data_IF_991420198219
#
_entry.id   IF_991420198219
#
_cell.length_a   1.000
_cell.length_b   1.000
_cell.length_c   1.000
_cell.angle_alpha   90.00
_cell.angle_beta   90.00
_cell.angle_gamma   90.00
#
_symmetry.space_group_name_H-M   'P 1'
#
loop_
_entity.id
_entity.type
_entity.pdbx_description
1 polymer ?
#
# COMPACT_ATOMS: atom_id res chain seq x y z
N UNK A 1 21.94 16.27 31.54
CA UNK A 1 20.80 17.03 32.08
C UNK A 1 20.10 16.82 30.62
N UNK A 2 19.00 16.35 30.59
CA UNK A 2 18.13 16.23 29.55
C UNK A 2 16.79 17.15 29.21
N UNK A 3 16.78 18.06 28.43
CA UNK A 3 15.78 19.04 28.43
C UNK A 3 14.96 18.61 27.76
N UNK A 4 13.87 17.53 27.79
CA UNK A 4 12.91 17.17 26.78
C UNK A 4 11.95 18.43 26.29
N UNK A 5 11.85 18.89 24.79
CA UNK A 5 11.14 19.79 24.68
C UNK A 5 9.51 19.48 24.52
N UNK A 6 9.09 19.84 25.54
CA UNK A 6 7.87 19.86 26.02
C UNK A 6 6.39 20.89 24.96
N UNK A 7 6.97 20.54 23.39
CA UNK A 7 6.44 21.55 22.49
C UNK A 7 5.42 20.96 22.02
N UNK A 8 4.86 19.85 21.79
CA UNK A 8 4.07 19.06 20.75
C UNK A 8 2.68 18.86 20.93
N UNK A 9 2.37 19.05 22.28
CA UNK A 9 1.12 18.80 23.50
C UNK A 9 0.27 19.75 23.37
N UNK A 10 0.17 21.05 23.00
CA UNK A 10 -0.61 22.07 23.23
C UNK A 10 -1.48 22.52 22.23
N UNK A 11 -1.82 21.40 21.25
CA UNK A 11 -2.82 21.86 20.26
C UNK A 11 -3.86 20.26 19.83
N UNK A 12 -3.28 19.48 20.75
CA UNK A 12 -4.38 18.00 20.38
C UNK A 12 -5.32 17.97 22.58
N UNK A 13 -5.52 19.22 22.78
CA UNK A 13 -6.22 18.82 24.73
C UNK A 13 -6.74 19.68 25.07
N UNK A 14 -7.89 20.27 24.05
CA UNK A 14 -9.59 20.88 24.19
C UNK A 14 -10.19 19.96 23.98
N UNK A 15 -11.01 19.65 25.07
CA UNK A 15 -12.02 18.09 25.32
C UNK A 15 -13.04 19.54 24.50
N UNK A 16 -13.72 18.96 23.59
CA UNK A 16 -15.03 19.79 23.02
C UNK A 16 -16.27 18.56 22.95
N UNK A 17 -16.91 18.83 24.28
CA UNK A 17 -17.50 18.48 24.79
C UNK A 17 -18.71 18.95 23.95
N UNK A 18 -19.52 17.69 23.24
CA UNK A 18 -20.66 17.78 22.35
C UNK A 18 -20.45 18.82 20.64
N UNK A 19 -19.47 18.98 20.19
CA UNK A 19 -19.27 19.42 19.29
C UNK A 19 -18.84 18.48 18.06
N UNK A 20 -19.72 18.08 17.17
CA UNK A 20 -19.32 17.75 16.33
C UNK A 20 -18.05 18.19 15.49
N UNK A 21 -16.98 17.22 15.05
CA UNK A 21 -15.83 17.90 14.69
C UNK A 21 -15.63 17.88 13.19
N UNK A 22 -15.37 19.04 12.38
CA UNK A 22 -15.32 19.19 11.12
C UNK A 22 -14.29 18.98 10.22
N UNK A 23 -14.10 18.50 9.44
CA UNK A 23 -12.19 18.87 8.58
C UNK A 23 -12.07 20.07 8.26
N UNK A 24 -13.09 21.10 8.53
CA UNK A 24 -12.67 22.51 7.65
C UNK A 24 -11.44 23.37 9.07
N UNK A 25 -11.50 22.91 10.31
CA UNK A 25 -10.62 23.38 11.26
C UNK A 25 -9.49 22.49 10.92
N UNK A 26 -9.14 21.57 10.44
CA UNK A 26 -8.05 20.76 9.91
C UNK A 26 -7.34 21.37 8.39
N UNK A 27 -8.59 21.70 7.63
CA UNK A 27 -8.06 22.29 6.40
C UNK A 27 -7.54 23.65 6.82
N UNK A 28 -7.80 24.64 7.63
CA UNK A 28 -6.90 26.03 7.70
C UNK A 28 -5.58 25.17 8.01
N UNK A 29 -5.46 24.41 9.25
CA UNK A 29 -4.16 23.85 9.49
C UNK A 29 -2.92 23.38 7.92
N UNK A 30 -3.97 22.47 7.05
CA UNK A 30 -3.40 22.51 5.85
C UNK A 30 -3.08 23.53 5.01
N UNK A 31 -3.97 24.11 4.87
CA UNK A 31 -3.97 25.23 4.02
C UNK A 31 -2.43 26.20 4.67
N UNK A 32 -2.19 26.60 5.76
CA UNK A 32 -0.93 27.11 6.13
C UNK A 32 0.12 26.58 5.90
N UNK A 33 0.17 25.34 5.77
CA UNK A 33 1.73 24.16 5.82
C UNK A 33 1.45 24.33 4.18
N UNK A 34 0.77 23.90 3.27
CA UNK A 34 0.80 24.02 1.74
C UNK A 34 1.70 25.25 1.49
N UNK A 35 0.65 26.76 1.88
CA UNK A 35 1.51 27.80 1.89
C UNK A 35 2.72 28.05 2.07
N UNK A 36 2.86 27.33 2.91
CA UNK A 36 4.15 27.56 3.88
C UNK A 36 5.66 26.84 2.81
N UNK A 37 5.24 25.69 2.18
CA UNK A 37 5.70 24.62 1.65
C UNK A 37 5.64 25.44 0.10
N UNK A 38 4.96 26.10 -0.75
CA UNK A 38 4.85 26.99 -1.79
C UNK A 38 5.73 28.10 -1.73
N UNK A 39 5.71 28.81 -0.59
CA UNK A 39 6.55 30.19 -0.39
C UNK A 39 7.99 29.58 0.27
N UNK A 40 8.28 27.91 -0.07
CA UNK A 40 9.76 27.91 0.17
C UNK A 40 10.47 27.90 -0.62
N UNK A 41 11.92 28.33 -0.65
CA UNK A 41 12.76 28.45 -1.66
C UNK A 41 12.78 26.82 -2.52
N UNK A 42 13.47 27.09 -4.26
CA UNK A 42 13.34 24.89 -4.47
C UNK A 42 15.13 25.03 -3.81
N UNK A 43 15.46 25.92 -3.84
CA UNK A 43 16.99 25.31 -3.31
C UNK A 43 17.18 24.92 -1.72
N UNK A 44 15.99 25.28 -0.88
CA UNK A 44 16.32 24.95 0.48
C UNK A 44 15.17 23.17 0.57
N UNK A 45 14.52 22.88 -0.45
CA UNK A 45 13.82 21.71 -0.61
C UNK A 45 14.98 20.90 -1.51
N UNK A 46 15.00 19.47 -0.75
CA UNK A 46 15.51 18.67 -0.93
C UNK A 46 14.84 17.58 -1.04
N UNK A 47 14.91 16.40 -2.45
CA UNK A 47 14.47 15.00 -2.37
C UNK A 47 14.32 14.52 -1.75
N UNK A 48 13.62 14.14 -0.65
CA UNK A 48 13.36 12.70 -0.07
C UNK A 48 13.87 12.00 -0.41
N UNK A 49 14.80 11.10 0.34
CA UNK A 49 15.16 9.70 -0.55
C UNK A 49 14.14 8.63 0.68
N UNK A 50 13.81 7.95 0.14
CA UNK A 50 12.38 6.64 0.71
C UNK A 50 13.09 5.25 0.78
N UNK A 51 13.23 4.82 1.77
CA UNK A 51 13.90 3.71 2.22
C UNK A 51 12.55 3.04 2.93
N UNK A 52 12.32 1.61 2.20
CA UNK A 52 11.29 0.82 3.26
C UNK A 52 11.78 -1.04 3.05
N UNK A 53 11.84 -1.71 4.22
CA UNK A 53 12.29 -2.91 4.01
C UNK A 53 10.86 -3.58 4.34
N UNK A 54 10.69 -4.61 3.39
CA UNK A 54 10.70 -6.42 4.35
C UNK A 54 11.05 -6.97 4.93
N UNK A 55 11.41 -7.98 6.01
CA UNK A 55 11.36 -9.09 6.62
C UNK A 55 10.53 -10.31 6.01
N UNK A 56 11.18 -11.60 6.10
CA UNK A 56 10.53 -12.98 6.10
C UNK A 56 10.29 -13.46 7.72
N UNK A 57 9.31 -13.57 8.11
CA UNK A 57 9.95 -14.04 9.40
C UNK A 57 9.86 -15.67 9.36
N UNK A 58 10.75 -16.23 10.08
CA UNK A 58 11.54 -17.68 9.64
C UNK A 58 10.58 -18.69 9.97
N UNK A 59 9.12 -18.72 10.75
CA UNK A 59 8.52 -19.52 11.01
C UNK A 59 7.01 -19.61 10.70
N UNK A 60 6.98 -18.35 9.73
CA UNK A 60 5.42 -18.07 9.39
C UNK A 60 5.41 -17.44 7.72
N UNK A 61 4.59 -17.15 7.52
CA UNK A 61 3.95 -16.44 5.80
C UNK A 61 3.83 -14.83 6.13
N UNK A 62 4.46 -14.21 7.59
CA UNK A 62 4.18 -13.06 8.32
C UNK A 62 5.23 -12.39 7.54
N UNK A 63 5.30 -10.84 7.13
CA UNK A 63 6.05 -10.45 6.65
C UNK A 63 5.84 -9.10 7.10
N UNK A 64 7.16 -8.48 7.75
CA UNK A 64 7.09 -7.17 8.18
C UNK A 64 7.78 -6.03 7.43
N UNK A 65 6.71 -5.02 7.35
CA UNK A 65 7.38 -3.84 6.64
C UNK A 65 7.75 -2.95 7.31
N UNK A 66 8.88 -2.38 7.12
CA UNK A 66 9.37 -1.42 7.98
C UNK A 66 10.04 0.16 6.94
N UNK A 67 9.07 1.06 8.20
CA UNK A 67 9.04 2.25 7.04
C UNK A 67 9.16 3.08 8.37
N UNK A 68 10.62 3.86 7.94
CA UNK A 68 11.42 4.63 9.11
C UNK A 68 11.44 4.36 10.86
N UNK A 69 10.38 4.47 11.56
CA UNK A 69 9.89 4.15 13.02
C UNK A 69 8.63 3.23 13.36
N UNK A 70 8.23 3.19 11.80
CA UNK A 70 6.43 2.34 11.62
C UNK A 70 6.62 1.00 11.49
N UNK A 71 6.05 -0.13 11.72
CA UNK A 71 5.93 -1.14 10.87
C UNK A 71 4.29 -1.65 10.94
N UNK A 72 4.05 -2.36 9.53
CA UNK A 72 2.96 -2.97 9.14
C UNK A 72 3.30 -4.09 8.76
N UNK A 73 2.19 -5.17 9.13
CA UNK A 73 2.60 -6.98 9.23
C UNK A 73 1.43 -6.93 8.04
N UNK A 74 2.23 -7.72 7.23
CA UNK A 74 1.54 -8.35 6.07
C UNK A 74 1.58 -9.58 6.16
N UNK A 75 0.43 -10.58 6.20
CA UNK A 75 0.31 -11.69 6.04
C UNK A 75 -0.46 -12.67 4.27
N UNK A 76 -0.56 -13.65 4.84
CA UNK A 76 -1.22 -14.63 3.33
C UNK A 76 -2.12 -15.39 3.97
N UNK A 77 -3.55 -15.69 3.41
CA UNK A 77 -4.19 -16.65 3.57
C UNK A 77 -3.63 -17.82 4.18
N UNK A 78 -4.84 -19.40 4.66
CA UNK A 78 -4.16 -20.53 4.48
C UNK A 78 -3.77 -21.21 3.66
N UNK A 79 -4.67 -20.82 2.42
CA UNK A 79 -4.16 -21.27 0.99
C UNK A 79 -2.71 -21.33 0.86
N UNK A 80 -2.50 -20.52 1.48
CA UNK A 80 -0.60 -20.21 0.81
C UNK A 80 0.19 -20.18 2.45
N UNK A 81 -0.29 -21.24 3.25
CA UNK A 81 0.43 -21.32 4.73
C UNK A 81 0.70 -20.03 5.43
N UNK A 82 -0.14 -18.88 5.14
CA UNK A 82 -0.28 -17.74 6.37
C UNK A 82 -1.08 -17.94 7.34
N UNK A 83 -1.78 -17.11 8.35
CA UNK A 83 -2.69 -17.12 8.71
C UNK A 83 -3.46 -15.76 8.89
N UNK A 84 -3.61 -14.93 7.98
CA UNK A 84 -4.22 -13.72 7.93
C UNK A 84 -3.91 -12.37 8.73
N UNK A 85 -2.90 -12.71 9.56
CA UNK A 85 -2.53 -11.52 10.28
C UNK A 85 -2.22 -10.37 10.03
N UNK A 86 -2.32 -9.88 8.83
CA UNK A 86 -2.26 -8.60 7.77
C UNK A 86 -2.65 -8.69 6.59
N UNK A 87 -3.24 -7.79 6.25
CA UNK A 87 -3.65 -7.57 4.54
C UNK A 87 -2.25 -7.71 3.97
N UNK A 88 -3.17 -8.56 2.37
CA UNK A 88 -2.02 -9.32 1.16
C UNK A 88 -1.42 -7.94 0.50
N UNK A 89 -0.72 -7.69 0.03
CA UNK A 89 0.44 -7.02 -1.05
C UNK A 89 -0.77 -5.90 -1.90
N UNK A 90 -1.53 -6.64 -2.61
CA UNK A 90 -2.54 -6.00 -3.87
C UNK A 90 -3.54 -5.57 -2.82
N UNK A 91 -4.17 -6.08 -1.99
CA UNK A 91 -4.89 -5.20 -0.88
C UNK A 91 -4.54 -3.94 -0.52
N UNK A 92 -3.44 -4.18 0.09
CA UNK A 92 -2.62 -2.69 0.58
C UNK A 92 -2.19 -1.57 -0.41
N UNK A 93 -1.74 -2.41 -1.46
CA UNK A 93 -1.39 -1.46 -2.73
C UNK A 93 -2.75 -0.57 -2.80
N UNK A 94 -3.89 -1.03 -3.34
CA UNK A 94 -4.59 -0.54 -3.84
C UNK A 94 -5.24 0.70 -2.60
N UNK A 95 -5.21 -0.08 -1.62
CA UNK A 95 -5.56 1.06 -0.63
C UNK A 95 -4.37 2.05 0.05
N UNK A 96 -3.47 2.05 -0.12
CA UNK A 96 -2.39 2.93 -0.26
C UNK A 96 -2.66 4.01 -1.35
N UNK A 97 -2.91 3.53 -2.32
CA UNK A 97 -3.49 4.82 -3.51
C UNK A 97 -5.08 5.43 -3.07
N UNK A 98 -6.17 4.59 -2.61
CA UNK A 98 -7.19 5.42 -2.22
C UNK A 98 -6.96 6.21 -0.85
N UNK A 99 -5.97 6.27 -0.23
CA UNK A 99 -5.41 6.75 0.82
C UNK A 99 -4.20 8.24 0.24
N UNK A 100 -3.68 7.81 -0.91
CA UNK A 100 -3.25 9.46 -1.32
C UNK A 100 -4.01 10.15 -1.84
N UNK A 101 -5.11 9.43 -2.74
CA UNK A 101 -5.89 10.39 -3.75
C UNK A 101 -7.05 11.05 -2.66
N UNK A 102 -7.30 10.26 -1.15
CA UNK A 102 -7.75 11.32 -0.60
C UNK A 102 -7.52 12.34 0.56
N UNK A 103 -5.69 12.39 0.35
CA UNK A 103 -5.10 13.43 0.85
C UNK A 103 -4.72 14.45 -0.39
N UNK A 104 -5.05 14.07 -1.44
CA UNK A 104 -4.98 15.27 -2.35
C UNK A 104 -6.11 15.88 -2.98
N UNK A 105 -7.12 14.98 -2.62
CA UNK A 105 -8.29 15.85 -2.59
C UNK A 105 -9.07 16.99 -1.57
N UNK A 106 -8.54 16.41 -0.53
CA UNK A 106 -8.45 17.43 0.30
C UNK A 106 -7.35 18.47 0.85
N UNK A 107 -6.08 18.62 0.01
CA UNK A 107 -5.15 19.46 -0.19
C UNK A 107 -5.76 20.07 -1.58
N UNK A 108 -6.72 20.01 -2.89
CA UNK A 108 -6.80 20.66 -3.31
C UNK A 108 -8.18 21.39 -3.29
N UNK A 109 -8.98 21.02 -2.01
CA UNK A 109 -10.32 21.44 -1.32
C UNK A 109 -9.74 23.06 -0.62
N UNK A 110 -8.33 22.36 -0.01
CA UNK A 110 -8.00 23.37 1.29
C UNK A 110 -8.08 24.65 0.24
N UNK A 111 -6.80 24.27 -0.75
CA UNK A 111 -6.21 25.51 -1.19
C UNK A 111 -7.38 26.21 -2.15
N UNK A 112 -8.37 25.51 -2.61
CA UNK A 112 -9.49 26.01 -3.12
C UNK A 112 -10.35 26.63 -2.32
N UNK A 113 -10.38 26.72 -0.82
CA UNK A 113 -11.27 27.19 0.07
C UNK A 113 -12.53 26.54 -0.02
N UNK A 114 -12.50 25.54 -0.89
CA UNK A 114 -14.02 24.42 -0.94
C UNK A 114 -13.77 23.76 0.68
N UNK A 115 -14.95 24.17 1.47
CA UNK A 115 -14.87 23.52 2.94
C UNK A 115 -15.40 22.04 2.43
N UNK A 116 -15.02 20.74 3.62
CA UNK A 116 -15.22 19.59 3.55
C UNK A 116 -15.10 18.95 4.79
N UNK A 117 -16.69 19.00 5.08
CA UNK A 117 -17.41 17.91 6.36
C UNK A 117 -17.20 16.91 7.26
N UNK A 118 -17.00 15.89 6.08
CA UNK A 118 -16.13 15.08 5.98
C UNK A 118 -15.26 14.03 4.49
N UNK A 119 -14.57 12.95 4.44
CA UNK A 119 -14.16 12.81 3.68
C UNK A 119 -13.83 10.88 3.80
N UNK A 120 -13.83 10.40 2.28
CA UNK A 120 -13.69 9.12 2.33
C UNK A 120 -13.59 8.66 1.39
N UNK A 121 -12.70 7.77 1.15
CA UNK A 121 -12.55 6.69 -0.72
C UNK A 121 -12.71 5.23 -0.28
N UNK A 122 -13.40 4.55 -1.14
CA UNK A 122 -13.19 3.28 -1.45
C UNK A 122 -12.22 2.99 -2.60
N UNK A 123 -12.43 1.46 -2.69
CA UNK A 123 -11.40 1.59 -3.61
C UNK A 123 -11.97 -0.26 -4.06
N UNK A 124 -12.14 -0.69 -5.07
CA UNK A 124 -11.91 -1.88 -5.95
C UNK A 124 -11.60 -1.97 -7.32
N UNK A 125 -11.09 -3.44 -7.46
CA UNK A 125 -10.71 -3.79 -8.42
C UNK A 125 -12.03 -4.58 -9.49
N UNK A 126 -12.57 -4.29 -10.36
CA UNK A 126 -13.81 -5.34 -11.10
C UNK A 126 -13.05 -6.45 -11.44
N UNK A 127 -13.69 -7.56 -12.06
CA UNK A 127 -13.75 -8.64 -13.03
C UNK A 127 -13.19 -7.87 -14.23
N UNK A 128 -12.86 -8.88 -15.25
CA UNK A 128 -12.79 -8.71 -16.44
C UNK A 128 -13.86 -9.03 -17.10
N UNK A 129 -14.66 -7.90 -18.38
CA UNK A 129 -15.89 -8.41 -18.69
C UNK A 129 -16.15 -9.50 -19.72
N UNK A 130 -14.34 -9.75 -20.16
CA UNK A 130 -14.13 -10.97 -21.32
C UNK A 130 -12.90 -11.85 -20.65
N UNK A 131 -13.37 -12.63 -21.44
CA UNK A 131 -11.80 -13.87 -21.10
C UNK A 131 -11.06 -13.55 -21.49
N UNK A 132 -9.74 -12.87 -20.78
CA UNK A 132 -8.95 -12.75 -21.54
C UNK A 132 -8.09 -13.94 -22.24
N UNK A 133 -7.05 -13.87 -23.38
CA UNK A 133 -6.67 -15.02 -23.67
C UNK A 133 -5.15 -15.38 -22.91
N UNK A 134 -4.62 -14.11 -22.30
CA UNK A 134 -3.38 -13.80 -21.27
C UNK A 134 -4.50 -12.94 -19.87
N UNK A 135 -4.29 -14.08 -18.44
CA UNK A 135 -4.88 -13.23 -17.63
C UNK A 135 -3.86 -11.40 -17.30
N UNK A 136 -4.40 -11.00 -16.39
CA UNK A 136 -3.63 -10.14 -16.02
C UNK A 136 -3.20 -10.04 -14.90
N UNK A 137 -2.52 -9.95 -14.20
CA UNK A 137 -1.84 -11.32 -13.06
C UNK A 137 -2.12 -10.15 -11.74
N UNK A 138 -2.08 -8.27 -12.17
CA UNK A 138 -1.69 -7.71 -11.01
C UNK A 138 -2.79 -6.70 -10.68
N UNK A 139 -3.39 -6.22 -9.90
CA UNK A 139 -4.37 -5.44 -9.88
C UNK A 139 -4.87 -4.30 -10.75
N UNK A 140 -5.75 -4.29 -11.95
CA UNK A 140 -6.40 -3.73 -12.94
C UNK A 140 -8.13 -3.33 -12.70
N UNK A 141 -8.47 -3.15 -13.50
CA UNK A 141 -9.57 -2.60 -13.79
C UNK A 141 -10.02 -1.59 -12.16
N UNK A 142 -9.36 -0.84 -11.83
CA UNK A 142 -9.81 -0.45 -10.38
C UNK A 142 -10.76 0.61 -10.56
N UNK A 143 -11.13 0.99 -9.73
CA UNK A 143 -12.74 1.43 -9.10
C UNK A 143 -11.98 2.18 -8.01
N UNK A 144 -12.34 3.75 -8.21
CA UNK A 144 -12.12 4.24 -6.78
C UNK A 144 -13.36 5.26 -6.44
N UNK A 145 -14.04 5.73 -5.45
CA UNK A 145 -15.08 6.30 -5.12
C UNK A 145 -14.94 7.36 -3.73
N UNK A 146 -14.80 8.34 -3.79
CA UNK A 146 -14.53 9.40 -3.07
C UNK A 146 -16.28 9.55 -2.49
N UNK A 147 -16.42 9.71 -1.00
CA UNK A 147 -17.45 9.95 -0.40
C UNK A 147 -17.28 10.81 0.41
N UNK A 148 -17.91 12.64 0.07
CA UNK A 148 -17.83 13.30 0.54
C UNK A 148 -19.71 14.07 1.03
N UNK A 149 -18.70 14.84 2.04
CA UNK A 149 -20.00 15.56 2.58
C UNK A 149 -19.22 17.18 2.56
N UNK A 150 -20.35 18.13 1.79
CA UNK A 150 -19.85 19.48 1.25
C UNK A 150 -20.91 20.23 0.88
N UNK A 151 -20.99 21.32 0.50
CA UNK A 151 -21.85 22.37 -0.29
C UNK A 151 -21.85 22.96 -0.78
N UNK A 152 -20.62 22.16 -1.85
CA UNK A 152 -19.14 22.27 -3.26
C UNK A 152 -20.34 21.75 -3.99
N UNK A 153 -20.65 22.72 -5.35
CA UNK A 153 -21.44 21.76 -6.54
C UNK A 153 -20.58 20.62 -7.28
N UNK A 154 -20.96 19.78 -7.44
CA UNK A 154 -20.39 18.99 -8.36
C UNK A 154 -19.71 18.83 -9.30
N UNK A 155 -19.62 19.44 -10.14
CA UNK A 155 -18.70 20.21 -10.86
C UNK A 155 -17.25 20.54 -10.58
N UNK A 156 -17.60 21.53 -9.29
CA UNK A 156 -16.42 21.92 -8.32
C UNK A 156 -15.65 20.63 -7.84
N UNK A 157 -16.82 19.45 -6.87
CA UNK A 157 -16.11 18.60 -6.97
C UNK A 157 -14.93 17.46 -7.40
N UNK A 158 -15.62 16.95 -8.53
CA UNK A 158 -15.37 16.67 -9.73
C UNK A 158 -14.29 16.89 -10.26
N UNK A 159 -13.77 18.65 -10.21
CA UNK A 159 -12.47 19.36 -10.57
C UNK A 159 -11.54 19.49 -9.54
N UNK A 160 -12.28 19.17 -8.54
CA UNK A 160 -11.09 18.63 -7.10
C UNK A 160 -10.75 17.52 -7.76
N UNK A 161 -11.44 16.26 -7.70
CA UNK A 161 -11.13 14.68 -8.06
C UNK A 161 -10.02 14.73 -9.17
N UNK A 162 -9.91 15.52 -10.41
CA UNK A 162 -9.71 15.24 -11.57
C UNK A 162 -8.07 16.18 -11.00
N UNK A 163 -8.15 17.51 -10.44
CA UNK A 163 -6.99 17.66 -9.69
C UNK A 163 -6.12 17.28 -8.90
N UNK A 164 -6.33 16.35 -7.89
CA UNK A 164 -6.13 15.25 -7.17
C UNK A 164 -5.27 13.88 -7.65
N UNK A 165 -6.26 13.34 -8.40
CA UNK A 165 -5.37 12.29 -9.55
C UNK A 165 -3.97 13.17 -10.32
N UNK A 166 -3.65 13.98 -10.55
CA UNK A 166 -3.09 14.93 -11.81
C UNK A 166 -1.90 15.68 -10.41
N UNK A 167 -2.28 15.61 -9.00
CA UNK A 167 -0.65 15.82 -7.92
C UNK A 167 -0.46 14.81 -7.37
N UNK A 168 -1.09 13.21 -7.56
CA UNK A 168 -0.95 12.71 -6.43
C UNK A 168 0.20 11.54 -7.22
N UNK A 169 1.13 11.16 -6.89
CA UNK A 169 2.24 10.55 -7.02
C UNK A 169 2.75 9.18 -7.00
N UNK A 170 1.10 8.50 -6.10
CA UNK A 170 0.48 7.06 -6.07
C UNK A 170 0.00 6.91 -7.05
N UNK A 171 -0.85 7.76 -7.51
CA UNK A 171 -1.85 7.77 -8.83
C UNK A 171 -1.11 7.58 -10.18
N UNK A 172 0.13 8.55 -10.50
CA UNK A 172 0.70 8.17 -11.53
C UNK A 172 2.05 6.93 -11.61
N UNK A 173 2.15 6.60 -10.15
CA UNK A 173 2.82 5.60 -9.94
C UNK A 173 1.93 4.24 -10.33
N UNK A 174 1.39 4.05 -10.26
CA UNK A 174 0.08 3.03 -10.54
C UNK A 174 -0.45 2.97 -12.12
N UNK A 175 -0.53 4.34 -12.25
CA UNK A 175 -1.09 4.53 -13.98
C UNK A 175 0.00 4.36 -15.00
N UNK A 176 1.30 5.01 -14.76
CA UNK A 176 2.09 4.71 -15.66
C UNK A 176 3.39 4.02 -15.05
N UNK A 177 3.91 3.71 -16.61
CA UNK A 177 5.03 2.40 -16.64
C UNK A 177 6.27 3.14 -15.66
N UNK A 178 6.84 2.39 -14.75
CA UNK A 178 7.80 2.94 -13.95
C UNK A 178 8.73 1.94 -14.27
N UNK A 179 10.53 2.42 -14.34
CA UNK A 179 11.24 2.35 -14.47
C UNK A 179 12.42 1.99 -13.35
N UNK A 180 11.80 -0.05 -12.78
CA UNK A 180 12.18 -0.65 -11.38
C UNK A 180 13.78 -0.96 -11.67
N UNK A 181 14.76 -0.75 -11.14
CA UNK A 181 16.12 -1.21 -10.99
C UNK A 181 16.13 -2.43 -10.16
N UNK A 182 16.75 -3.22 -10.44
CA UNK A 182 16.96 -4.44 -9.32
C UNK A 182 17.65 -5.29 -9.50
N UNK A 183 18.48 -4.90 -7.91
CA UNK A 183 19.41 -5.81 -7.40
C UNK A 183 19.25 -7.42 -6.70
N UNK A 184 20.18 -7.87 -6.32
CA UNK A 184 20.53 -8.94 -5.63
C UNK A 184 21.73 -9.03 -4.82
N UNK A 185 21.69 -9.24 -3.84
CA UNK A 185 23.08 -9.53 -2.65
C UNK A 185 22.63 -11.01 -2.18
N UNK A 186 23.11 -11.59 -2.90
CA UNK A 186 23.35 -13.20 -2.49
C UNK A 186 24.31 -13.42 -1.61
N UNK A 187 23.97 -14.56 -1.10
CA UNK A 187 25.46 -15.38 0.14
C UNK A 187 25.09 -16.77 -0.18
N UNK A 188 25.90 -17.41 -0.49
CA UNK A 188 25.76 -18.74 -0.99
C UNK A 188 25.83 -19.02 1.16
N UNK A 189 25.13 -20.27 1.61
CA UNK A 189 25.03 -20.63 2.58
C UNK A 189 25.88 -22.20 2.31
N UNK A 190 26.36 -22.75 3.35
CA UNK A 190 27.02 -24.10 3.58
C UNK A 190 25.47 -25.23 3.14
N UNK A 191 26.00 -26.20 1.92
CA UNK A 191 24.72 -26.92 2.31
C UNK A 191 24.72 -28.19 3.72
N UNK A 192 23.58 -27.65 4.10
CA UNK A 192 23.19 -28.18 5.70
C UNK A 192 22.98 -30.11 5.17
N UNK A 193 23.27 -30.64 5.83
CA UNK A 193 22.44 -32.04 5.52
C UNK A 193 21.29 -32.09 6.31
N UNK A 194 20.20 -32.52 5.67
CA UNK A 194 18.81 -32.32 6.31
C UNK A 194 18.21 -32.15 8.23
N UNK A 195 18.68 -30.83 8.36
CA UNK A 195 18.17 -30.75 9.89
C UNK A 195 16.96 -30.71 9.89
N UNK A 196 16.16 -32.16 10.33
CA UNK A 196 14.90 -32.45 10.58
C UNK A 196 14.74 -32.03 12.25
N UNK A 197 13.61 -31.72 12.18
CA UNK A 197 13.29 -31.38 13.52
C UNK A 197 13.07 -29.77 14.18
N UNK A 198 12.89 -29.31 15.24
CA UNK A 198 13.26 -28.13 15.91
C UNK A 198 14.26 -26.94 15.53
N UNK A 199 15.33 -28.14 15.33
CA UNK A 199 16.18 -27.10 15.35
C UNK A 199 16.68 -26.68 13.94
N UNK A 200 15.74 -26.92 12.89
CA UNK A 200 16.00 -26.51 11.34
C UNK A 200 15.91 -25.04 11.19
N UNK A 201 16.83 -24.51 10.54
CA UNK A 201 16.47 -23.06 9.91
C UNK A 201 15.02 -23.22 9.47
N UNK A 202 14.47 -21.72 10.21
CA UNK A 202 12.81 -22.01 10.74
C UNK A 202 12.53 -21.62 8.58
N UNK A 203 13.04 -20.96 8.30
CA UNK A 203 12.59 -20.58 6.89
C UNK A 203 12.97 -21.83 5.88
N UNK A 204 13.44 -22.81 6.33
CA UNK A 204 13.89 -24.08 5.30
C UNK A 204 12.33 -24.66 5.67
N UNK A 205 12.11 -24.82 7.08
CA UNK A 205 10.78 -25.46 7.56
C UNK A 205 9.65 -25.10 7.32
N UNK A 206 9.34 -23.49 7.11
CA UNK A 206 8.12 -23.22 6.59
C UNK A 206 8.01 -23.13 4.99
N UNK A 207 8.80 -23.00 4.19
CA UNK A 207 8.73 -23.42 2.79
C UNK A 207 8.85 -24.74 2.73
N UNK A 208 8.66 -26.05 3.41
CA UNK A 208 8.08 -27.37 3.25
C UNK A 208 7.02 -27.65 3.59
N UNK A 209 6.31 -26.12 4.98
CA UNK A 209 5.03 -26.75 5.43
C UNK A 209 4.03 -25.68 3.88
N UNK A 210 5.04 -24.89 3.47
CA UNK A 210 3.86 -23.87 2.47
C UNK A 210 3.97 -24.80 1.01
N UNK A 211 4.66 -25.40 0.90
CA UNK A 211 4.59 -26.39 -0.58
C UNK A 211 3.92 -27.25 -0.54
N UNK A 212 3.69 -28.05 0.91
CA UNK A 212 2.10 -28.65 1.02
C UNK A 212 0.79 -28.24 1.34
N UNK A 213 1.06 -27.25 2.10
CA UNK A 213 -0.35 -26.07 1.83
C UNK A 213 -0.90 -25.53 0.20
N UNK A 214 0.13 -25.48 -0.20
CA UNK A 214 0.01 -24.97 -1.86
C UNK A 214 -0.69 -26.08 -2.60
N UNK A 215 0.52 -27.15 -2.28
CA UNK A 215 -0.02 -28.58 -3.25
C UNK A 215 -1.54 -29.17 -2.88
N UNK A 216 -1.86 -29.14 -1.30
CA UNK A 216 -3.26 -29.36 -0.76
C UNK A 216 -4.02 -28.58 -1.96
N UNK A 217 -4.21 -27.68 -1.71
CA UNK A 217 -5.24 -26.30 -2.30
C UNK A 217 -4.94 -26.59 -3.97
N UNK A 218 -4.27 -26.84 -4.07
CA UNK A 218 -4.15 -27.07 -5.98
C UNK A 218 -5.48 -28.37 -6.32
N UNK A 219 -4.82 -29.48 -5.13
CA UNK A 219 -5.54 -30.58 -5.58
C UNK A 219 -6.92 -30.66 -5.44
N UNK A 220 -7.12 -29.65 -4.19
CA UNK A 220 -9.04 -28.84 -3.80
C UNK A 220 -9.45 -28.51 -4.73
N UNK A 221 -8.60 -27.18 -5.26
CA UNK A 221 -9.57 -26.49 -6.57
C UNK A 221 -9.55 -27.24 -8.07
N UNK A 222 -8.88 -28.44 -7.77
CA UNK A 222 -8.90 -29.41 -9.22
C UNK A 222 -10.39 -30.18 -9.22
N UNK A 223 -10.50 -30.31 -7.72
CA UNK A 223 -11.72 -30.84 -7.68
C UNK A 223 -13.20 -30.33 -7.82
N UNK A 224 -13.06 -28.83 -7.08
CA UNK A 224 -14.21 -28.57 -7.11
C UNK A 224 -13.96 -26.94 -7.76
N UNK A 225 -14.61 -26.56 -8.65
CA UNK A 225 -14.75 -25.81 -9.69
C UNK A 225 -15.63 -24.52 -8.83
N UNK A 226 -16.25 -25.08 -8.30
CA UNK A 226 -17.48 -23.29 -7.27
C UNK A 226 -16.74 -22.82 -6.20
N UNK A 227 -15.00 -23.81 -5.69
CA UNK A 227 -14.59 -23.09 -4.65
C UNK A 227 -13.66 -22.03 -5.29
N UNK A 228 -12.82 -22.41 -6.34
CA UNK A 228 -12.35 -21.42 -7.37
C UNK A 228 -13.07 -20.24 -7.58
N UNK A 229 -14.82 -20.26 -8.05
CA UNK A 229 -15.56 -18.45 -8.26
C UNK A 229 -15.75 -18.19 -6.69
N UNK A 230 -15.99 -18.80 -5.81
CA UNK A 230 -15.92 -18.46 -4.03
C UNK A 230 -14.43 -17.73 -3.98
N UNK A 231 -13.23 -18.26 -4.38
CA UNK A 231 -11.94 -17.28 -3.88
C UNK A 231 -11.64 -16.42 -4.98
N UNK A 232 -12.39 -16.42 -5.83
CA UNK A 232 -12.22 -15.51 -6.98
C UNK A 232 -13.64 -14.38 -7.03
N UNK A 233 -14.38 -14.56 -6.28
CA UNK A 233 -15.84 -13.55 -6.04
C UNK A 233 -14.92 -12.50 -5.94
N UNK A 234 -15.69 -11.41 -7.02
CA UNK A 234 -14.70 -9.80 -5.91
C UNK A 234 -15.32 -9.44 -4.84
N UNK A 235 -14.29 -9.01 -4.62
CA UNK A 235 -14.53 -8.52 -2.94
C UNK A 235 -15.26 -7.45 -3.31
N UNK A 236 -16.27 -7.17 -1.63
CA UNK A 236 -17.39 -6.14 -1.51
C UNK A 236 -16.73 -4.55 -1.53
N UNK A 237 -16.86 -3.87 -2.25
CA UNK A 237 -16.78 -2.46 -2.16
C UNK A 237 -16.53 -1.91 -0.60
N UNK A 238 -17.13 -2.50 0.03
CA UNK A 238 -17.15 -2.14 1.38
C UNK A 238 -15.68 -2.57 2.29
N UNK A 239 -14.92 -3.46 1.94
CA UNK A 239 -14.06 -3.50 2.89
C UNK A 239 -12.60 -3.26 2.56
N UNK A 240 -12.07 -2.44 1.55
CA UNK A 240 -11.13 -1.57 1.57
C UNK A 240 -11.76 -0.04 1.10
N UNK A 241 -11.01 0.61 2.48
CA UNK A 241 -11.66 1.94 2.25
C UNK A 241 -10.89 2.72 3.30
N UNK A 242 -10.88 4.45 2.92
CA UNK A 242 -9.73 4.89 3.43
C UNK A 242 -11.22 6.46 4.28
N UNK A 243 -10.96 6.03 5.35
CA UNK A 243 -11.57 7.94 6.63
C UNK A 243 -10.53 8.90 6.63
N UNK A 244 -10.62 10.10 6.42
CA UNK A 244 -10.02 11.02 6.65
C UNK A 244 -10.48 11.68 8.65
N UNK A 245 -9.33 11.34 9.14
CA UNK A 245 -9.78 11.74 10.46
C UNK A 245 -9.98 13.34 10.59
N UNK A 246 -10.79 14.02 11.22
CA UNK A 246 -11.42 15.20 11.06
C UNK A 246 -10.31 16.27 12.21
N UNK A 247 -9.75 15.62 13.02
CA UNK A 247 -8.61 16.39 13.71
C UNK A 247 -7.31 16.90 12.99
N UNK A 248 -7.26 15.48 12.73
CA UNK A 248 -5.60 15.42 12.47
C UNK A 248 -5.21 15.04 10.76
N UNK A 249 -6.47 14.98 10.25
CA UNK A 249 -6.19 15.19 8.60
C UNK A 249 -5.55 13.75 8.29
N UNK A 250 -4.96 12.46 9.62
CA UNK A 250 -4.43 11.31 9.10
C UNK A 250 -5.62 10.51 8.68
N UNK A 251 -4.97 9.71 7.42
CA UNK A 251 -6.33 8.65 7.06
C UNK A 251 -6.04 7.06 7.79
N UNK A 252 -7.35 6.80 8.10
CA UNK A 252 -7.18 5.54 8.54
C UNK A 252 -7.75 4.31 7.47
N UNK A 253 -6.67 3.74 7.27
CA UNK A 253 -7.11 2.61 6.40
C UNK A 253 -7.37 1.41 6.85
N UNK A 254 -8.21 1.12 6.01
CA UNK A 254 -9.40 -0.57 6.45
C UNK A 254 -9.26 -1.13 5.17
N UNK A 255 -8.63 -2.52 5.42
CA UNK A 255 -8.69 -3.51 4.95
C UNK A 255 -9.25 -5.04 5.56
N UNK A 256 -10.61 -5.16 4.79
CA UNK A 256 -10.96 -6.76 5.74
C UNK A 256 -11.52 -6.07 7.22
N UNK A 257 -10.78 -6.77 7.98
CA UNK A 257 -10.74 -6.33 9.62
C UNK A 257 -9.23 -5.66 9.83
N UNK A 258 -8.00 -5.72 9.28
CA UNK A 258 -6.97 -4.82 9.46
C UNK A 258 -7.71 -3.10 9.26
N UNK A 259 -6.50 -2.48 10.21
CA UNK A 259 -6.86 -0.96 10.26
C UNK A 259 -5.11 -0.87 11.13
N UNK A 260 -4.80 0.34 10.34
CA UNK A 260 -4.06 1.36 10.42
C UNK A 260 -3.56 2.64 9.65
N UNK A 261 -2.97 3.54 9.97
CA UNK A 261 -3.02 4.71 9.34
C UNK A 261 -1.51 5.34 8.55
N UNK A 262 -2.16 6.21 7.46
CA UNK A 262 -1.45 6.58 7.04
C UNK A 262 -1.80 8.07 7.82
N UNK A 263 -0.27 9.08 7.84
CA UNK A 263 -0.24 9.91 7.96
C UNK A 263 0.59 11.09 6.95
N UNK A 264 0.65 12.08 6.85
CA UNK A 264 1.64 13.07 5.84
C UNK A 264 2.97 13.48 7.42
N UNK A 265 3.71 13.81 6.51
CA UNK A 265 5.48 14.76 7.05
C UNK A 265 4.52 15.89 7.35
N UNK A 266 5.26 16.67 8.60
CA UNK A 266 4.69 17.99 9.11
C UNK A 266 4.79 19.09 7.81
N UNK A 267 5.69 19.06 6.99
CA UNK A 267 5.78 19.90 6.33
C UNK A 267 4.49 20.00 5.18
N UNK A 268 3.82 19.03 4.75
CA UNK A 268 2.91 18.49 3.90
C UNK A 268 1.52 19.11 5.08
N UNK A 269 1.72 19.61 6.25
CA UNK A 269 0.86 19.75 7.25
C UNK A 269 0.15 18.53 7.83
N UNK A 270 0.58 17.09 8.07
CA UNK A 270 0.74 15.90 9.02
C UNK A 270 0.91 16.24 10.41
N UNK A 271 0.90 15.00 11.03
CA UNK A 271 1.31 14.84 12.27
C UNK A 271 2.20 13.51 12.56
N UNK A 272 2.56 12.82 11.65
CA UNK A 272 3.74 11.82 11.50
C UNK A 272 3.45 10.78 12.06
N UNK A 273 1.73 10.76 12.63
CA UNK A 273 1.26 9.55 13.27
C UNK A 273 1.22 8.25 12.33
N UNK A 274 1.66 7.92 11.17
CA UNK A 274 1.93 6.42 10.78
C UNK A 274 2.97 7.04 9.39
N UNK A 275 2.99 5.66 8.23
CA UNK A 275 3.89 5.95 7.44
C UNK A 275 2.95 6.93 6.36
N UNK A 276 3.34 7.32 5.46
CA UNK A 276 3.05 7.90 4.12
C UNK A 276 2.38 7.34 3.41
N UNK A 277 1.40 7.14 2.19
CA UNK A 277 0.63 6.47 1.85
C UNK A 277 1.84 5.84 0.19
N UNK A 278 2.46 6.87 -0.33
CA UNK A 278 3.70 6.38 -0.83
C UNK A 278 4.84 5.69 -0.26
N UNK A 279 4.97 5.96 0.97
CA UNK A 279 6.22 5.27 1.70
C UNK A 279 5.48 3.33 2.09
N UNK A 280 4.54 3.22 2.01
CA UNK A 280 3.57 2.19 2.36
C UNK A 280 3.69 1.40 0.71
N UNK A 281 3.27 2.03 -0.34
CA UNK A 281 3.28 1.52 -1.50
C UNK A 281 4.50 0.63 -1.83
N UNK A 282 5.64 1.80 -1.49
CA UNK A 282 7.00 0.98 -2.06
C UNK A 282 6.98 -0.83 -0.84
N UNK A 283 6.41 -0.33 0.26
CA UNK A 283 5.99 -1.75 1.41
C UNK A 283 5.75 -2.42 0.43
N UNK A 284 4.64 -2.69 -0.33
CA UNK A 284 3.73 -3.10 -0.70
C UNK A 284 4.21 -4.09 -1.58
N UNK A 285 5.42 -3.41 -2.30
CA UNK A 285 6.34 -4.05 -3.75
C UNK A 285 7.21 -4.76 -2.75
N UNK A 286 8.28 -4.16 -1.90
CA UNK A 286 8.91 -5.27 -1.33
C UNK A 286 8.27 -6.39 -0.39
N UNK A 287 7.21 -6.26 0.46
CA UNK A 287 6.35 -7.20 0.62
C UNK A 287 5.77 -8.39 -0.56
N UNK A 288 5.21 -7.80 -1.38
CA UNK A 288 4.73 -9.17 -2.49
C UNK A 288 5.84 -9.61 -2.93
N UNK A 289 7.24 -9.01 -3.61
CA UNK A 289 8.30 -9.87 -3.90
C UNK A 289 8.63 -11.01 -3.10
N UNK A 290 9.11 -10.61 -1.52
CA UNK A 290 9.15 -11.81 -0.57
C UNK A 290 7.85 -12.72 -0.24
N UNK A 291 7.20 -12.59 -0.81
CA UNK A 291 6.08 -13.68 -0.30
C UNK A 291 5.92 -14.50 -1.84
N UNK A 292 6.02 -13.77 -3.22
CA UNK A 292 6.46 -14.42 -4.39
C UNK A 292 7.25 -14.94 -4.49
N UNK A 293 8.42 -15.01 -3.75
CA UNK A 293 9.53 -15.75 -3.15
C UNK A 293 9.47 -17.15 -2.92
N UNK A 294 8.55 -16.74 -1.76
CA UNK A 294 8.48 -17.64 -0.50
C UNK A 294 7.59 -19.27 -1.31
N UNK A 295 6.12 -18.58 -2.29
CA UNK A 295 5.67 -18.93 -3.24
C UNK A 295 6.82 -20.14 -4.04
N UNK A 296 7.56 -19.11 -5.13
CA UNK A 296 7.43 -19.88 -6.11
C UNK A 296 8.92 -20.81 -5.01
N UNK A 297 9.86 -20.35 -4.55
CA UNK A 297 10.65 -21.62 -3.90
C UNK A 297 9.96 -22.59 -3.24
N UNK A 298 8.51 -22.29 -2.95
CA UNK A 298 8.14 -23.93 -1.83
C UNK A 298 7.46 -24.73 -3.48
N UNK A 299 7.02 -24.20 -4.03
CA UNK A 299 6.45 -25.01 -5.74
C UNK A 299 7.82 -25.94 -6.05
N UNK A 300 8.89 -24.88 -6.11
CA UNK A 300 10.37 -25.61 -7.05
C UNK A 300 11.37 -26.16 -6.40
N UNK A 301 10.63 -26.58 -4.82
CA UNK A 301 11.51 -27.20 -3.57
C UNK A 301 13.13 -26.37 -3.92
N UNK A 302 13.20 -24.92 -3.55
CA UNK A 302 14.22 -24.16 -3.61
C UNK A 302 14.74 -23.94 -2.45
N UNK A 303 15.85 -24.34 -1.69
CA UNK A 303 16.27 -23.93 -0.24
C UNK A 303 16.33 -22.28 -0.10
N UNK A 304 15.85 -22.12 0.69
CA UNK A 304 16.16 -19.99 1.18
C UNK A 304 16.37 -20.44 2.89
N UNK A 305 17.48 -20.06 2.94
CA UNK A 305 17.88 -19.64 4.95
C UNK A 305 17.19 -18.14 5.60
N UNK A 306 17.73 -17.31 4.51
CA UNK A 306 16.67 -16.03 5.01
C UNK A 306 16.99 -15.40 3.56
N UNK A 307 15.59 -14.23 3.52
CA UNK A 307 15.02 -13.41 2.36
C UNK A 307 14.86 -12.49 3.30
N UNK A 308 15.06 -10.85 2.99
CA UNK A 308 14.28 -9.61 2.43
C UNK A 308 14.62 -9.50 1.83
N UNK A 309 13.55 -7.82 1.13
CA UNK A 309 13.71 -6.92 0.04
C UNK A 309 14.05 -5.58 1.10
N UNK A 310 14.65 -4.71 0.34
CA UNK A 310 14.73 -3.16 0.11
C UNK A 310 14.54 -2.77 -0.81
N UNK A 311 13.70 -1.28 -0.82
CA UNK A 311 13.80 -0.85 -1.77
C UNK A 311 14.03 0.90 -1.58
N UNK A 312 14.36 1.36 -2.39
CA UNK A 312 15.28 2.94 -2.34
C UNK A 312 14.43 3.30 -3.85
N UNK A 313 13.87 4.48 -2.95
CA UNK A 313 13.23 5.62 -4.22
C UNK A 313 12.86 7.24 -4.10
N UNK A 314 13.04 8.10 -4.57
CA UNK A 314 13.33 9.32 -4.67
C UNK A 314 11.16 10.03 -4.31
N UNK A 315 10.95 10.76 -3.87
CA UNK A 315 10.20 11.61 -4.04
C UNK A 315 10.24 13.19 -3.72
N UNK A 316 10.11 13.69 -4.62
CA UNK A 316 10.44 15.27 -4.77
C UNK A 316 9.38 16.58 -5.36
N UNK A 317 9.43 17.23 -3.44
CA UNK A 317 8.37 18.21 -3.77
C UNK A 317 8.76 19.46 -4.66
N UNK A 318 9.47 19.33 -5.35
CA UNK A 318 9.89 20.41 -6.30
C UNK A 318 9.13 19.97 -7.91
N UNK A 319 8.77 18.91 -7.71
CA UNK A 319 7.93 18.34 -8.88
C UNK A 319 6.85 19.57 -9.40
N UNK A 320 6.70 19.90 -10.88
CA UNK A 320 6.06 20.95 -11.38
C UNK A 320 6.45 22.39 -10.65
N UNK A 321 6.89 22.52 -10.20
CA UNK A 321 7.59 24.09 -9.81
C UNK A 321 8.77 24.58 -10.84
N UNK A 322 8.52 26.12 -11.36
CA UNK A 322 9.75 26.45 -12.04
C UNK A 322 11.02 26.31 -11.72
N UNK A 323 11.40 25.53 -13.07
CA UNK A 323 12.54 25.36 -13.16
C UNK A 323 13.32 23.54 -12.99
N UNK A 324 11.67 22.91 -12.12
CA UNK A 324 11.51 21.63 -11.98
C UNK A 324 10.35 20.92 -12.58
N UNK A 325 10.36 21.44 -13.97
CA UNK A 325 8.84 20.83 -14.95
C UNK A 325 8.96 19.64 -15.32
N UNK A 326 10.39 18.77 -15.36
CA UNK A 326 10.86 17.47 -15.81
C UNK A 326 10.96 16.97 -15.13
N UNK A 327 10.76 17.03 -13.19
CA UNK A 327 10.84 16.47 -12.26
C UNK A 327 9.77 15.37 -11.97
N UNK A 328 9.80 14.11 -12.01
CA UNK A 328 8.30 13.58 -11.79
C UNK A 328 7.43 13.79 -10.69
N UNK A 329 6.31 14.05 -11.02
CA UNK A 329 5.17 13.91 -9.56
C UNK A 329 5.30 12.46 -9.02
N UNK A 330 5.20 11.44 -9.82
CA UNK A 330 5.54 9.49 -9.50
C UNK A 330 6.93 10.04 -8.45
N UNK A 331 6.57 8.88 -7.75
CA UNK A 331 7.71 8.05 -7.22
C UNK A 331 9.05 8.11 -8.56
N UNK A 332 10.05 8.32 -7.94
CA UNK A 332 11.86 7.70 -9.15
C UNK A 332 12.63 7.04 -8.33
N UNK A 333 13.33 6.90 -9.62
CA UNK A 333 14.76 6.02 -9.20
C UNK A 333 14.54 5.15 -8.54
N UNK A 334 13.44 3.85 -8.58
CA UNK A 334 13.05 3.27 -7.58
C UNK A 334 13.64 1.98 -7.79
N UNK A 335 15.04 1.59 -6.92
CA UNK A 335 15.25 0.42 -7.18
C UNK A 335 14.99 -0.65 -5.56
N UNK A 336 15.06 -1.61 -5.80
CA UNK A 336 14.95 -2.33 -4.66
C UNK A 336 16.45 -4.16 -5.05
N UNK A 337 16.30 -4.00 -3.57
CA UNK A 337 17.72 -5.09 -3.69
C UNK A 337 16.95 -6.51 -2.92
N UNK A 338 17.19 -7.38 -3.78
CA UNK A 338 16.71 -8.30 -3.41
C UNK A 338 17.83 -9.53 -2.54
N UNK A 339 17.66 -9.49 -1.20
CA UNK A 339 18.69 -10.18 -0.49
C UNK A 339 18.18 -12.02 0.11
N UNK A 340 19.10 -12.73 -0.57
CA UNK A 340 18.89 -14.09 -0.44
C UNK A 340 19.95 -14.73 0.08
N UNK A 341 19.79 -15.56 1.36
CA UNK A 341 20.94 -16.50 1.96
C UNK A 341 20.15 -17.71 1.37
N UNK A 342 21.37 -18.58 0.76
CA UNK A 342 20.53 -19.90 0.13
C UNK A 342 22.11 -21.28 -0.12
N UNK A 343 21.95 -22.57 -0.08
CA UNK A 343 22.61 -23.55 -0.94
C UNK A 343 22.89 -23.24 -2.33
N UNK A 344 21.76 -22.94 -2.76
CA UNK A 344 22.11 -23.00 -4.15
C UNK A 344 22.69 -21.84 -4.81
N UNK A 345 23.34 -22.34 -5.98
CA UNK A 345 23.98 -21.59 -6.61
C UNK A 345 23.62 -19.97 -7.28
N UNK A 346 24.07 -19.31 -7.58
CA UNK A 346 23.97 -17.60 -7.55
C UNK A 346 23.49 -17.79 -9.04
N UNK A 347 23.67 -18.20 -10.30
CA UNK A 347 22.76 -18.46 -11.39
C UNK A 347 21.19 -18.83 -11.29
N UNK A 348 20.86 -20.03 -9.93
CA UNK A 348 19.67 -20.57 -9.85
C UNK A 348 19.07 -19.24 -8.56
N UNK A 349 19.62 -18.71 -7.97
CA UNK A 349 19.15 -17.51 -7.34
C UNK A 349 18.43 -16.40 -8.38
N UNK A 350 19.35 -16.06 -9.34
CA UNK A 350 18.86 -15.30 -10.50
C UNK A 350 17.38 -15.96 -11.45
N UNK A 351 17.75 -16.87 -11.79
CA UNK A 351 16.21 -17.97 -12.51
C UNK A 351 15.45 -17.82 -11.44
N UNK A 352 15.09 -17.85 -9.82
CA UNK A 352 14.36 -17.91 -8.96
C UNK A 352 14.11 -16.67 -8.94
N UNK A 353 14.47 -15.13 -9.33
CA UNK A 353 14.15 -13.95 -9.02
C UNK A 353 13.59 -13.67 -10.18
N UNK A 354 14.13 -13.99 -11.30
CA UNK A 354 13.21 -13.46 -12.97
C UNK A 354 11.97 -14.21 -12.87
N UNK A 355 11.68 -15.89 -11.85
CA UNK A 355 10.54 -16.12 -12.03
C UNK A 355 9.86 -15.10 -11.14
N UNK A 356 10.08 -14.95 -9.98
CA UNK A 356 9.57 -13.78 -9.05
C UNK A 356 8.77 -12.55 -10.39
N UNK A 357 9.74 -12.29 -10.70
CA UNK A 357 9.32 -11.06 -11.17
C UNK A 357 8.04 -11.00 -12.45
N UNK A 358 8.57 -12.20 -12.99
CA UNK A 358 7.78 -12.40 -13.82
C UNK A 358 6.08 -13.00 -13.53
N UNK A 359 5.75 -13.48 -12.24
CA UNK A 359 4.39 -13.59 -11.79
C UNK A 359 4.20 -12.77 -10.46
N UNK A 360 4.95 -11.62 -9.91
CA UNK A 360 4.66 -10.90 -8.89
C UNK A 360 4.16 -9.60 -9.05
N UNK A 361 2.37 -9.81 -8.58
CA UNK A 361 1.54 -9.04 -9.07
C UNK A 361 1.62 -7.25 -8.68
N UNK A 362 2.44 -7.17 -7.70
CA UNK A 362 2.90 -6.01 -7.66
C UNK A 362 4.25 -5.20 -8.51
N UNK A 363 4.86 -5.88 -8.56
CA UNK A 363 6.03 -5.65 -9.49
C UNK A 363 5.48 -5.39 -10.78
N UNK A 364 4.92 -6.28 -11.37
CA UNK A 364 4.28 -6.22 -12.75
C UNK A 364 3.00 -5.07 -12.65
N UNK A 365 2.62 -4.65 -11.73
CA UNK A 365 1.75 -3.17 -11.63
C UNK A 365 2.88 -2.28 -11.79
N UNK A 366 3.41 -2.12 -10.82
CA UNK A 366 4.58 -1.06 -11.48
C UNK A 366 5.08 -0.66 -12.62
N UNK A 367 5.51 -1.67 -13.92
CA UNK A 367 6.06 -2.05 -14.72
C UNK A 367 5.22 -1.83 -16.18
N UNK A 368 4.20 -1.80 -15.93
CA UNK A 368 2.76 -1.47 -16.87
C UNK A 368 2.17 -0.62 -16.55
N UNK A 369 1.29 0.38 -17.71
CA UNK A 369 0.58 1.09 -17.74
C UNK A 369 -0.57 0.57 -17.48
N UNK A 370 -1.72 1.51 -16.60
CA UNK A 370 -2.88 0.99 -16.82
C UNK A 370 -3.91 2.38 -16.59
N UNK A 371 -5.58 2.11 -16.62
CA UNK A 371 -6.65 3.56 -16.50
C UNK A 371 -6.99 3.24 -15.21
N UNK A 372 -7.31 4.16 -14.29
CA UNK A 372 -8.55 4.34 -13.16
C UNK A 372 -9.40 5.13 -13.14
N UNK A 373 -11.03 4.42 -12.82
CA UNK A 373 -11.59 4.71 -13.03
C UNK A 373 -11.88 5.44 -11.62
N UNK A 374 -12.07 6.76 -11.60
CA UNK A 374 -13.17 7.72 -10.19
C UNK A 374 -14.38 7.97 -10.26
N UNK A 375 -15.04 8.57 -9.31
CA UNK A 375 -16.11 9.09 -9.05
C UNK A 375 -16.40 9.42 -7.71
N UNK A 376 -17.50 10.36 -7.17
CA UNK A 376 -17.60 10.93 -6.45
C UNK A 376 -19.46 10.78 -6.14
N UNK A 377 -19.40 10.32 -4.60
CA UNK A 377 -20.83 10.34 -3.84
C UNK A 377 -20.86 11.36 -2.76
N UNK A 378 -22.15 11.95 -2.81
CA UNK A 378 -22.21 12.55 -1.58
C UNK A 378 -22.84 12.46 -0.86
N UNK A 379 -21.74 11.89 0.22
CA UNK A 379 -22.71 11.41 1.45
C UNK A 379 -21.81 11.15 2.13
N UNK A 380 -21.64 11.54 3.78
CA UNK A 380 -21.23 10.81 4.67
C UNK A 380 -20.65 9.57 4.98
N UNK A 381 -19.51 9.21 4.52
CA UNK A 381 -18.61 8.06 4.84
C UNK A 381 -19.31 7.21 6.23
N UNK A 382 -19.58 7.75 7.46
CA UNK A 382 -20.07 6.93 8.29
C UNK A 382 -22.19 6.70 7.61
N UNK A 383 -22.33 7.14 7.47
CA UNK A 383 -24.13 6.77 7.07
C UNK A 383 -23.76 5.53 5.81
N UNK A 384 -22.87 5.25 4.75
CA UNK A 384 -22.52 4.83 3.88
C UNK A 384 -22.67 3.23 5.05
N UNK A 385 -21.57 3.29 6.14
CA UNK A 385 -21.78 2.08 6.64
C UNK A 385 -22.85 1.58 7.31
N UNK A 386 -23.96 2.59 7.91
CA UNK A 386 -25.14 2.16 8.28
C UNK A 386 -26.26 1.67 7.28
N UNK A 387 -25.80 1.54 5.97
CA UNK A 387 -26.69 0.73 5.11
C UNK A 387 -26.98 -0.82 5.31
N UNK A 388 -28.24 -0.93 5.52
CA UNK A 388 -28.03 -2.48 5.22
C UNK A 388 -27.33 -3.62 4.02
N UNK A 389 -27.14 -3.07 3.26
CA UNK A 389 -26.94 -3.71 2.05
C UNK A 389 -25.19 -3.93 1.88
N UNK A 390 -24.35 -2.76 2.87
CA UNK A 390 -23.25 -3.03 3.36
C UNK A 390 -22.85 -4.55 4.65
N UNK A 391 -24.14 -4.61 5.01
CA UNK A 391 -23.38 -5.64 6.27
C UNK A 391 -24.09 -6.76 5.77
N UNK A 392 -24.26 -7.33 5.01
CA UNK A 392 -25.21 -8.98 4.34
C UNK A 392 -24.05 -9.14 4.09
N UNK A 393 -23.59 -10.49 4.93
CA UNK A 393 -22.68 -11.69 4.21
C UNK A 393 -21.69 -12.54 4.48
N UNK A 394 -20.71 -11.90 5.19
CA UNK A 394 -19.92 -12.98 5.81
C UNK A 394 -19.60 -12.64 7.22
N UNK A 395 -20.08 -13.17 7.68
CA UNK A 395 -19.63 -13.80 8.84
C UNK A 395 -19.67 -14.94 8.97
N UNK A 396 -18.50 -15.94 8.55
CA UNK A 396 -18.29 -17.53 8.66
C UNK A 396 -17.27 -17.50 7.94
#
# INVERSE_FOLDING_TARGET
>A
MFIVSAFVFASCGDSIEGKKLSLNDYQKHRVAALEKLANTPNDHLKPYQLEVKTTAEQRAGVRRISIRQFQIVSDCPAEHAGFSLGPGSPESTITALASDLADHFLSVASLRGVRIDSLGVSIATRPDSVKLEEPIIYPHNILYTVYVKSDASDEELESIRLQAEKESPVFHLVTEKQNVVQEIDYAQTPPVEQLTGPYAPGLRQYLQYKSKAIKWTEQQLAKDTILWQKLREPEQYDRLHVEVDPLSGARKVHIRWHNFIHDNLPILGGCDLGPTSYEHILGTLTSCITHITEIQAAKNDFIIDSIWVSVNATYDLRAGREGFEDVPISLHNIKYTWHIRTPRSYEDAVKLRDLVESVCPIYNLYINEQTIEGRIIREDPDEYRLHPQSRSQYFY
#
